data_IF_133298446957
#
_entry.id   IF_133298446957
#
_cell.length_a   1.000
_cell.length_b   1.000
_cell.length_c   1.000
_cell.angle_alpha   90.00
_cell.angle_beta   90.00
_cell.angle_gamma   90.00
#
_symmetry.space_group_name_H-M   'P 1'
#
loop_
_entity.id
_entity.type
_entity.pdbx_description
1 polymer ?
#
# COMPACT_ATOMS: atom_id res chain seq x y z
N UNK A 1 14.77 -7.11 4.85
CA UNK A 1 13.58 -7.29 5.10
C UNK A 1 12.10 -7.10 4.48
N UNK A 2 11.33 -7.53 5.06
CA UNK A 2 10.07 -7.64 4.37
C UNK A 2 8.48 -6.89 5.09
N UNK A 3 8.75 -5.72 4.38
CA UNK A 3 7.58 -5.08 5.03
C UNK A 3 6.26 -5.20 4.23
N UNK A 4 5.10 -5.23 4.72
CA UNK A 4 3.66 -5.05 4.34
C UNK A 4 2.73 -3.88 4.62
N UNK A 5 2.10 -3.51 3.30
CA UNK A 5 0.80 -2.79 3.63
C UNK A 5 0.09 -3.36 3.95
N UNK A 6 -1.10 -2.94 4.88
CA UNK A 6 -2.55 -3.22 5.03
C UNK A 6 -3.39 -1.89 4.86
N UNK A 7 -3.85 -1.82 3.67
CA UNK A 7 -5.20 -1.01 3.46
C UNK A 7 -6.74 -1.38 3.98
N UNK A 8 -7.25 -0.40 4.59
CA UNK A 8 -8.60 -0.82 4.92
C UNK A 8 -9.66 0.23 4.45
N UNK A 9 -10.75 0.04 4.47
CA UNK A 9 -12.14 0.81 3.93
C UNK A 9 -13.30 0.16 4.72
N UNK A 10 -14.14 1.10 5.62
CA UNK A 10 -15.25 0.37 6.41
C UNK A 10 -16.01 1.56 6.54
N UNK A 11 -17.18 1.65 6.94
CA UNK A 11 -17.97 2.05 8.09
C UNK A 11 -17.33 2.86 9.35
N UNK A 12 -17.03 4.00 9.82
CA UNK A 12 -16.36 4.38 11.01
C UNK A 12 -17.16 3.66 12.09
N UNK A 13 -16.66 3.15 12.78
CA UNK A 13 -17.27 2.17 14.41
C UNK A 13 -15.58 2.35 15.15
N UNK A 14 -16.64 2.06 16.81
CA UNK A 14 -15.59 2.24 17.93
C UNK A 14 -15.10 1.20 17.80
N UNK A 15 -13.40 1.09 17.87
CA UNK A 15 -12.50 -0.03 17.87
C UNK A 15 -11.89 -0.45 17.09
N UNK A 16 -11.73 -0.05 15.58
CA UNK A 16 -11.09 -0.47 14.67
C UNK A 16 -10.12 -0.46 14.73
N UNK A 17 -9.30 0.73 14.92
CA UNK A 17 -8.32 0.84 15.12
C UNK A 17 -7.18 -0.24 16.38
N UNK A 18 -8.03 0.28 17.65
CA UNK A 18 -7.30 -1.18 18.69
C UNK A 18 -7.38 -2.49 18.02
N UNK A 19 -8.73 -3.10 17.42
CA UNK A 19 -8.67 -4.09 16.56
C UNK A 19 -7.54 -4.62 15.91
N UNK A 20 -7.57 -4.29 14.91
CA UNK A 20 -6.69 -3.82 13.92
C UNK A 20 -4.91 -4.43 14.63
N UNK A 21 -4.70 -3.47 15.44
CA UNK A 21 -3.21 -3.11 16.17
C UNK A 21 -3.13 -4.50 16.86
N UNK A 22 -3.87 -4.78 17.91
CA UNK A 22 -3.44 -5.85 18.80
C UNK A 22 -3.70 -7.24 17.71
N UNK A 23 -4.42 -7.34 16.33
CA UNK A 23 -4.19 -8.31 15.91
C UNK A 23 -3.23 -8.49 15.21
N UNK A 24 -2.37 -7.53 14.49
CA UNK A 24 -1.55 -7.69 13.80
C UNK A 24 -0.25 -7.87 15.31
N UNK A 25 0.39 -7.25 16.42
CA UNK A 25 0.69 -7.64 17.67
C UNK A 25 0.72 -9.42 17.76
N UNK A 26 -0.35 -9.26 18.12
CA UNK A 26 -1.09 -10.90 18.27
C UNK A 26 -0.16 -11.87 17.01
N UNK A 27 -0.25 -11.73 15.84
CA UNK A 27 0.44 -12.30 14.95
C UNK A 27 1.62 -12.00 14.59
N UNK A 28 2.62 -11.51 15.39
CA UNK A 28 3.92 -11.26 15.66
C UNK A 28 4.41 -10.57 14.70
N UNK A 29 3.77 -9.72 14.30
CA UNK A 29 3.52 -7.78 13.51
C UNK A 29 4.19 -7.18 14.31
N UNK A 30 4.91 -5.64 14.07
CA UNK A 30 5.08 -4.90 14.33
C UNK A 30 4.40 -4.00 13.50
N UNK A 31 3.85 -2.83 13.64
CA UNK A 31 3.79 -1.50 13.15
C UNK A 31 4.81 -0.46 13.14
N UNK A 32 5.08 -0.26 12.03
CA UNK A 32 6.00 0.93 12.06
C UNK A 32 5.34 1.83 11.48
N UNK A 33 4.56 2.20 10.67
CA UNK A 33 3.83 3.46 10.26
C UNK A 33 2.23 3.25 10.72
N UNK A 34 1.60 4.36 10.50
CA UNK A 34 0.06 3.85 10.53
C UNK A 34 -0.66 5.68 10.30
N UNK A 35 -1.48 5.36 9.64
CA UNK A 35 -2.26 6.67 8.64
C UNK A 35 -3.45 6.08 8.95
N UNK A 36 -3.93 7.16 9.44
CA UNK A 36 -5.83 7.39 9.36
C UNK A 36 -6.68 8.20 8.70
N UNK A 37 -8.01 8.43 7.75
CA UNK A 37 -8.46 8.84 7.51
C UNK A 37 -10.23 8.96 7.42
N UNK A 38 -10.76 9.77 8.22
CA UNK A 38 -12.25 9.92 8.17
C UNK A 38 -13.30 10.53 7.78
N UNK A 39 -13.62 10.23 6.91
CA UNK A 39 -14.97 11.29 6.05
C UNK A 39 -16.10 11.07 6.92
N UNK A 40 -16.34 12.30 7.51
CA UNK A 40 -17.52 12.70 8.19
C UNK A 40 -18.85 12.52 7.27
N UNK A 41 -18.71 13.30 5.49
CA UNK A 41 -19.83 13.47 5.08
C UNK A 41 -20.32 11.52 4.76
N UNK A 42 -19.50 10.61 4.31
CA UNK A 42 -20.16 9.43 4.01
C UNK A 42 -20.09 8.91 5.49
N UNK A 43 -19.66 8.52 6.60
CA UNK A 43 -19.17 7.85 7.61
C UNK A 43 -18.48 6.90 7.18
N UNK A 44 -17.22 7.15 6.38
CA UNK A 44 -16.00 6.34 5.99
C UNK A 44 -14.73 6.43 7.00
N UNK A 45 -14.35 5.04 6.96
CA UNK A 45 -13.30 4.98 7.34
C UNK A 45 -12.37 4.54 6.52
N UNK A 46 -10.99 5.00 6.60
CA UNK A 46 -9.63 4.68 5.90
C UNK A 46 -8.55 4.45 6.47
N UNK A 47 -7.93 3.39 6.92
CA UNK A 47 -6.71 2.97 7.94
C UNK A 47 -5.49 2.72 6.44
N UNK A 48 -4.48 2.69 6.73
CA UNK A 48 -3.43 2.31 5.96
C UNK A 48 -2.16 2.14 7.02
N UNK A 49 -1.52 0.65 6.95
CA UNK A 49 -0.34 0.33 8.19
C UNK A 49 0.21 -0.38 7.18
N UNK A 50 1.62 0.46 7.99
CA UNK A 50 2.62 -0.22 6.97
C UNK A 50 3.71 -1.45 8.51
N UNK A 51 3.31 -2.60 8.21
CA UNK A 51 4.27 -3.42 9.32
C UNK A 51 5.44 -4.28 8.87
N UNK A 52 5.99 -5.26 9.82
CA UNK A 52 6.91 -5.90 9.58
C UNK A 52 6.86 -7.22 10.60
N UNK A 53 7.20 -8.12 9.96
CA UNK A 53 7.37 -9.12 11.05
C UNK A 53 8.65 -9.07 12.38
N UNK A 54 8.11 -9.37 13.55
CA UNK A 54 9.08 -9.38 14.46
C UNK A 54 10.29 -10.29 14.63
N UNK A 55 10.19 -11.08 14.50
CA UNK A 55 11.34 -12.66 13.97
C UNK A 55 12.09 -12.43 12.78
N UNK A 56 12.02 -11.45 11.94
CA UNK A 56 12.80 -11.19 10.51
C UNK A 56 12.49 -12.36 9.97
N UNK A 57 11.74 -13.29 10.20
CA UNK A 57 11.31 -14.63 9.27
C UNK A 57 10.66 -14.25 7.93
N UNK A 58 11.71 -14.88 7.07
CA UNK A 58 10.95 -15.05 5.62
C UNK A 58 9.79 -15.91 5.02
N UNK A 59 8.90 -15.49 5.58
CA UNK A 59 7.99 -16.75 5.47
C UNK A 59 6.53 -16.67 4.28
N UNK A 60 6.78 -16.05 3.33
CA UNK A 60 5.53 -16.22 2.53
C UNK A 60 4.25 -16.77 3.11
N UNK A 61 3.96 -17.76 3.63
CA UNK A 61 2.52 -18.39 4.10
C UNK A 61 2.36 -18.18 5.07
N UNK A 62 3.22 -17.34 5.87
CA UNK A 62 2.56 -16.43 6.97
C UNK A 62 1.67 -15.40 6.78
N UNK A 63 1.65 -14.26 5.50
CA UNK A 63 1.12 -13.06 5.00
C UNK A 63 0.12 -14.02 4.22
N UNK A 64 -0.63 -15.29 3.59
CA UNK A 64 -1.28 -15.77 3.46
C UNK A 64 -2.19 -16.21 4.56
N UNK A 65 -1.99 -17.08 5.72
CA UNK A 65 -2.16 -16.82 6.94
C UNK A 65 -3.37 -15.72 7.09
N UNK A 66 -2.59 -15.13 7.77
CA UNK A 66 -2.41 -13.60 7.75
C UNK A 66 -3.82 -13.31 7.35
N UNK A 67 -3.80 -13.43 6.18
CA UNK A 67 -5.05 -12.69 5.27
C UNK A 67 -6.20 -13.55 5.74
N UNK A 68 -6.07 -15.01 5.67
CA UNK A 68 -7.31 -15.91 6.06
C UNK A 68 -7.55 -15.58 7.41
N UNK A 69 -7.02 -15.29 8.38
CA UNK A 69 -6.91 -14.62 9.96
C UNK A 69 -7.79 -13.36 10.22
N UNK A 70 -7.63 -12.37 9.20
CA UNK A 70 -8.04 -10.78 9.23
C UNK A 70 -9.68 -11.21 8.66
N UNK A 71 -9.86 -12.33 7.73
CA UNK A 71 -11.39 -12.32 7.13
C UNK A 71 -12.39 -12.26 8.34
N UNK A 72 -12.25 -12.74 9.57
CA UNK A 72 -12.79 -12.67 10.88
C UNK A 72 -13.29 -11.03 10.91
N UNK A 73 -12.15 -10.37 11.32
CA UNK A 73 -11.89 -8.72 11.70
C UNK A 73 -12.99 -8.29 10.48
N UNK A 74 -12.48 -8.64 9.33
CA UNK A 74 -13.00 -7.87 8.07
C UNK A 74 -14.62 -7.88 7.88
N UNK A 75 -14.82 -9.14 8.43
CA UNK A 75 -16.52 -9.64 8.41
C UNK A 75 -16.81 -9.25 9.72
N UNK A 76 -16.46 -8.42 10.77
CA UNK A 76 -17.25 -8.24 11.88
C UNK A 76 -17.83 -6.63 11.29
N UNK A 77 -16.51 -5.71 11.24
CA UNK A 77 -16.98 -5.03 10.68
C UNK A 77 -17.36 -4.47 9.02
N UNK A 78 -17.24 -4.91 8.49
CA UNK A 78 -17.59 -5.01 7.01
C UNK A 78 -16.78 -4.17 6.04
N UNK A 79 -15.09 -4.41 6.55
CA UNK A 79 -14.28 -4.41 5.71
C UNK A 79 -13.91 -4.53 4.33
N UNK A 80 -13.80 -3.54 3.05
CA UNK A 80 -12.47 -4.22 2.46
C UNK A 80 -11.28 -3.63 3.06
N UNK A 81 -10.28 -4.74 2.20
CA UNK A 81 -9.02 -4.85 2.78
C UNK A 81 -8.51 -5.35 1.50
N UNK A 82 -6.61 -5.02 1.93
CA UNK A 82 -5.89 -5.24 0.90
C UNK A 82 -4.46 -5.43 1.72
N UNK A 83 -3.73 -6.51 0.87
CA UNK A 83 -2.23 -6.62 1.53
C UNK A 83 -1.38 -6.59 0.21
N UNK A 84 -0.63 -5.12 0.90
CA UNK A 84 0.67 -5.73 0.02
C UNK A 84 1.94 -5.75 0.16
N UNK A 85 2.84 -7.05 -0.16
CA UNK A 85 4.00 -6.81 -0.02
C UNK A 85 5.08 -5.71 -0.63
N UNK A 86 6.02 -5.28 0.07
CA UNK A 86 6.38 -3.76 -0.36
C UNK A 86 7.52 -4.46 -0.90
N UNK A 87 8.08 -5.70 -0.91
CA UNK A 87 9.06 -6.58 -2.01
C UNK A 87 8.70 -6.27 -3.20
N UNK A 88 7.82 -6.53 -3.63
CA UNK A 88 6.97 -6.80 -4.96
C UNK A 88 6.88 -5.42 -5.40
N UNK A 89 7.87 -5.47 -6.91
CA UNK A 89 7.38 -4.41 -7.88
C UNK A 89 6.00 -4.39 -8.68
N UNK A 90 5.40 -3.17 -8.21
CA UNK A 90 4.20 -2.94 -8.57
C UNK A 90 4.07 -2.29 -10.15
N UNK A 91 3.52 -2.68 -11.15
CA UNK A 91 3.30 -2.34 -12.56
C UNK A 91 2.63 -0.92 -12.97
N UNK A 92 3.31 0.44 -12.99
CA UNK A 92 3.06 1.44 -13.23
C UNK A 92 2.69 1.45 -14.53
N UNK A 93 1.22 2.65 -14.85
CA UNK A 93 1.06 3.61 -16.00
C UNK A 93 1.67 4.79 -15.58
N UNK A 94 2.23 5.78 -16.36
CA UNK A 94 2.48 7.06 -16.54
C UNK A 94 1.62 7.30 -17.15
N UNK A 95 0.57 8.51 -17.21
CA UNK A 95 -0.10 9.28 -17.68
C UNK A 95 0.60 10.59 -17.51
N UNK A 96 1.25 11.22 -18.68
CA UNK A 96 1.70 12.65 -19.01
C UNK A 96 1.52 13.56 -19.53
N UNK A 97 1.00 15.08 -19.60
CA UNK A 97 0.44 16.19 -20.57
C UNK A 97 1.75 16.75 -21.10
N UNK A 98 1.74 17.76 -21.11
CA UNK A 98 2.62 18.99 -22.07
C UNK A 98 3.86 19.05 -21.26
N UNK A 99 4.34 19.04 -20.30
CA UNK A 99 5.01 19.62 -18.77
C UNK A 99 5.24 18.30 -18.23
N UNK A 100 6.74 17.71 -18.27
CA UNK A 100 7.52 16.83 -18.11
C UNK A 100 8.21 16.99 -17.03
N UNK A 101 8.13 17.87 -16.00
CA UNK A 101 8.70 18.12 -14.28
C UNK A 101 8.44 17.08 -13.44
N UNK A 102 7.07 16.56 -13.48
CA UNK A 102 6.54 15.69 -12.97
C UNK A 102 6.83 14.03 -12.82
N UNK A 103 7.11 13.99 -14.64
CA UNK A 103 7.51 12.73 -15.16
C UNK A 103 8.99 12.63 -14.67
N UNK A 104 10.19 13.67 -15.25
CA UNK A 104 11.54 13.75 -14.72
C UNK A 104 11.46 13.06 -13.23
N UNK A 105 11.03 13.46 -12.32
CA UNK A 105 10.78 13.11 -10.88
C UNK A 105 10.82 11.78 -10.69
N UNK A 106 9.12 11.27 -11.00
CA UNK A 106 9.54 10.20 -11.16
C UNK A 106 10.58 8.96 -11.57
N UNK A 107 10.93 9.14 -13.10
CA UNK A 107 12.03 8.07 -13.71
C UNK A 107 13.38 8.64 -13.12
N UNK A 108 13.75 9.51 -12.31
CA UNK A 108 14.96 9.47 -11.54
C UNK A 108 14.70 9.26 -10.25
N UNK A 109 13.58 9.36 -9.47
CA UNK A 109 13.42 7.84 -8.55
C UNK A 109 13.51 6.59 -8.76
N UNK A 110 13.08 6.30 -9.79
CA UNK A 110 12.84 5.19 -10.50
C UNK A 110 14.22 4.46 -11.22
N UNK A 111 15.04 5.28 -11.68
CA UNK A 111 16.54 4.66 -12.14
C UNK A 111 17.35 5.16 -10.99
N UNK A 112 16.68 5.78 -9.62
CA UNK A 112 17.94 5.36 -8.42
C UNK A 112 17.36 4.82 -7.43
N UNK A 113 16.47 3.58 -7.85
CA UNK A 113 16.12 2.96 -6.92
C UNK A 113 15.40 3.05 -5.53
N UNK A 114 14.99 4.14 -5.73
CA UNK A 114 13.88 4.98 -4.88
C UNK A 114 12.71 4.53 -5.06
N UNK A 115 12.56 4.64 -5.98
CA UNK A 115 10.95 4.47 -6.64
C UNK A 115 11.04 2.76 -6.47
N UNK A 116 10.32 1.92 -6.09
CA UNK A 116 10.21 0.40 -6.41
C UNK A 116 9.45 -0.46 -6.95
N UNK A 117 8.93 0.16 -8.48
CA UNK A 117 8.07 -0.26 -9.77
C UNK A 117 8.59 -0.70 -10.85
N UNK A 118 8.09 -1.22 -11.76
CA UNK A 118 8.49 -1.72 -13.01
C UNK A 118 7.35 -0.26 -13.92
N UNK A 119 7.95 0.08 -14.65
CA UNK A 119 7.11 1.28 -15.63
C UNK A 119 7.05 0.84 -17.20
N UNK A 120 5.88 -0.22 -17.41
CA UNK A 120 5.93 -0.96 -18.90
C UNK A 120 5.50 0.51 -20.26
N UNK A 121 4.93 1.46 -19.50
CA UNK A 121 4.86 2.38 -20.82
C UNK A 121 4.65 3.57 -20.32
N UNK A 122 4.93 5.23 -20.68
CA UNK A 122 4.39 6.24 -20.50
C UNK A 122 3.40 6.33 -22.01
N UNK A 123 2.39 7.21 -21.01
CA UNK A 123 1.33 7.54 -22.35
C UNK A 123 1.36 9.45 -21.65
N UNK A 124 1.55 9.97 -22.98
CA UNK A 124 1.32 11.28 -23.48
C UNK A 124 0.72 12.13 -24.73
N UNK A 125 -0.20 12.76 -24.40
CA UNK A 125 -1.16 13.30 -25.62
C UNK A 125 -0.14 14.34 -26.31
N UNK A 126 1.18 14.60 -25.84
CA UNK A 126 2.42 15.31 -26.64
C UNK A 126 3.66 14.59 -26.71
N UNK A 127 4.23 15.17 -28.08
CA UNK A 127 5.70 14.20 -28.55
C UNK A 127 6.80 14.69 -27.81
N UNK A 128 6.52 15.85 -26.96
CA UNK A 128 7.31 16.43 -26.04
C UNK A 128 8.52 15.61 -25.34
N UNK A 129 7.77 14.51 -24.63
CA UNK A 129 8.01 13.38 -23.76
C UNK A 129 8.51 12.81 -23.93
N UNK A 130 8.70 12.02 -25.73
CA UNK A 130 9.65 11.00 -26.09
C UNK A 130 11.00 11.28 -25.50
N UNK A 131 11.49 12.00 -25.79
CA UNK A 131 13.20 12.11 -25.45
C UNK A 131 12.98 11.61 -24.04
N UNK A 132 12.51 11.84 -23.24
CA UNK A 132 12.95 11.66 -21.45
C UNK A 132 12.15 10.12 -21.21
N UNK A 133 11.62 9.27 -22.42
CA UNK A 133 11.13 8.18 -21.75
C UNK A 133 11.70 7.00 -22.42
N UNK A 134 12.37 7.53 -23.87
CA UNK A 134 13.22 5.98 -24.70
C UNK A 134 14.74 6.62 -23.97
#
# INVERSE_FOLDING_TARGET
MSNYILKIKCKDKPGIISTVSNFLFKNNFNILESSQFRDTRNNSFFMRVNFKNIDNLKNHTQINQLKKNFLRISNKFKMNFSFFDMNKKQNILIMVSKFGHCLNHILYQWKTNSLNVNIPCVISNHINMQEITE
#
